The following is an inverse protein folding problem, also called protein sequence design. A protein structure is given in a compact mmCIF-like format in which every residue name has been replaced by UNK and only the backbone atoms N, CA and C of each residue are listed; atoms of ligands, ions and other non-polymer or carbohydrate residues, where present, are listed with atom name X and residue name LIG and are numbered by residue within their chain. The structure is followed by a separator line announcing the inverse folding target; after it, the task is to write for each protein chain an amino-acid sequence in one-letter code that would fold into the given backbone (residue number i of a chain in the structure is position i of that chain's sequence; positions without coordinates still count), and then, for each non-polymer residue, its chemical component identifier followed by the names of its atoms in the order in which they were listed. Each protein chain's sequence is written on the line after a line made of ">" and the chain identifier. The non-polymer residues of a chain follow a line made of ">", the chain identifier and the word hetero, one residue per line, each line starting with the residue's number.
data_IF_255489893864
#
_entry.id   IF_255489893864
#
_cell.length_a   1.000
_cell.length_b   1.000
_cell.length_c   1.000
_cell.angle_alpha   90.00
_cell.angle_beta   90.00
_cell.angle_gamma   90.00
#
_symmetry.space_group_name_H-M   'P 1'
#
loop_
_entity.id
_entity.type
_entity.pdbx_description
1 polymer ?
#
# COMPACT_ATOMS: atom_id res chain seq x y z
N UNK A 1 -8.15 -7.80 1.51
CA UNK A 1 -6.67 -8.14 1.40
C UNK A 1 -6.52 -7.94 -0.05
N UNK A 2 -5.44 -7.18 -0.40
CA UNK A 2 -4.86 -7.61 -2.02
C UNK A 2 -3.33 -6.97 -1.71
N UNK A 3 -2.88 -7.48 -2.99
CA UNK A 3 -1.52 -7.23 -3.51
C UNK A 3 -1.94 -6.50 -4.68
N UNK A 4 -2.24 -4.75 -4.92
CA UNK A 4 -2.20 -3.95 -5.43
C UNK A 4 -1.01 -3.59 -6.19
N UNK A 5 -0.87 -3.51 -7.23
CA UNK A 5 0.05 -2.36 -8.58
C UNK A 5 -0.65 -1.49 -9.31
N UNK A 6 -0.11 -0.26 -9.04
CA UNK A 6 -0.88 0.98 -9.74
C UNK A 6 -0.11 1.07 -11.54
N UNK A 7 -0.95 1.12 -12.26
CA UNK A 7 -1.11 0.55 -13.59
C UNK A 7 -1.10 1.93 -14.25
N UNK A 8 -1.78 3.21 -13.98
CA UNK A 8 -1.77 4.76 -14.44
C UNK A 8 -2.13 5.75 -13.08
N UNK A 9 -1.63 7.09 -13.57
CA UNK A 9 -2.86 7.78 -12.84
C UNK A 9 -2.36 9.00 -13.83
N UNK A 10 -3.66 9.76 -13.60
CA UNK A 10 -4.14 11.16 -13.89
C UNK A 10 -4.28 11.95 -13.39
N UNK A 11 -3.99 13.12 -13.40
CA UNK A 11 -4.49 14.34 -12.69
C UNK A 11 -5.68 15.61 -13.88
N UNK A 12 -6.56 15.51 -13.44
CA UNK A 12 -7.55 16.64 -14.14
C UNK A 12 -8.17 15.53 -15.45
N UNK A 13 -7.99 16.34 -16.39
CA UNK A 13 -8.19 15.72 -18.09
C UNK A 13 -6.79 15.37 -18.34
N UNK A 14 -5.87 15.84 -17.75
CA UNK A 14 -4.50 15.13 -18.50
C UNK A 14 -4.13 13.73 -18.59
N UNK A 15 -3.61 13.26 -19.42
CA UNK A 15 -3.07 12.07 -20.49
C UNK A 15 -2.82 11.02 -18.82
N UNK A 16 -2.89 10.21 -18.88
CA UNK A 16 -2.43 9.22 -18.04
C UNK A 16 -1.21 8.66 -18.54
N UNK A 17 -0.24 8.61 -16.88
CA UNK A 17 1.10 8.14 -17.04
C UNK A 17 1.43 7.34 -15.72
N UNK A 18 2.50 6.56 -15.84
CA UNK A 18 2.87 5.67 -14.29
C UNK A 18 4.62 6.07 -14.75
N UNK A 19 5.18 6.98 -13.66
CA UNK A 19 6.55 6.71 -13.55
C UNK A 19 7.06 6.35 -11.97
N UNK A 20 6.30 5.85 -11.72
CA UNK A 20 6.63 4.84 -10.69
C UNK A 20 6.60 3.29 -10.72
N UNK A 21 7.27 2.58 -9.96
CA UNK A 21 6.49 1.31 -9.85
C UNK A 21 5.84 1.23 -8.04
N UNK A 22 4.86 1.22 -8.51
CA UNK A 22 4.02 1.52 -7.01
C UNK A 22 3.33 -0.09 -6.55
N UNK A 23 3.46 -0.46 -5.64
CA UNK A 23 2.66 -1.87 -4.74
C UNK A 23 2.16 -1.35 -3.31
N UNK A 24 0.92 -1.92 -3.26
CA UNK A 24 0.51 -1.55 -1.80
C UNK A 24 -0.10 -2.98 -1.67
N UNK A 25 0.45 -3.17 -0.36
CA UNK A 25 -0.08 -4.31 0.72
C UNK A 25 -0.59 -3.84 1.48
N UNK A 26 -2.41 -4.71 1.51
CA UNK A 26 -3.68 -4.11 2.04
C UNK A 26 -4.22 -5.40 2.71
N UNK A 27 -3.94 -5.62 4.03
CA UNK A 27 -4.46 -6.13 4.76
C UNK A 27 -6.17 -6.43 4.99
N UNK A 28 -6.76 -6.07 6.36
CA UNK A 28 -8.15 -5.97 6.22
C UNK A 28 -8.44 -4.45 6.70
N UNK A 29 -7.39 -4.26 7.95
CA UNK A 29 -7.99 -2.71 8.24
C UNK A 29 -6.39 -1.82 7.92
N UNK A 30 -4.86 -2.36 7.76
CA UNK A 30 -3.72 -2.06 7.63
C UNK A 30 -3.75 -1.93 6.50
N UNK A 31 -2.75 -1.07 5.68
CA UNK A 31 -2.02 -1.22 4.08
C UNK A 31 -0.51 -0.61 4.28
N UNK A 32 0.17 -0.61 3.54
CA UNK A 32 1.68 -0.69 3.19
C UNK A 32 1.60 -0.37 2.49
N UNK A 33 2.01 0.85 1.64
CA UNK A 33 2.27 1.39 0.07
C UNK A 33 3.67 1.91 0.15
N UNK A 34 4.19 1.40 -0.57
CA UNK A 34 5.91 2.03 -1.70
C UNK A 34 5.69 1.91 -2.71
N UNK A 35 6.42 3.39 -3.29
CA UNK A 35 6.58 3.75 -4.81
C UNK A 35 8.13 3.94 -4.66
N UNK A 36 8.80 3.46 -6.15
CA UNK A 36 9.98 3.80 -6.54
C UNK A 36 10.11 4.12 -7.77
N UNK A 37 10.71 5.15 -7.80
CA UNK A 37 10.66 6.18 -9.22
C UNK A 37 11.38 5.63 -10.66
N UNK A 38 10.50 4.95 -11.78
CA UNK A 38 10.62 3.99 -12.67
C UNK A 38 11.80 4.48 -13.48
N UNK A 39 13.25 3.72 -13.61
CA UNK A 39 14.13 4.58 -14.51
C UNK A 39 15.29 5.27 -14.20
N UNK A 40 15.09 5.51 -12.50
CA UNK A 40 16.41 5.78 -11.53
C UNK A 40 17.13 5.05 -11.01
N UNK A 41 18.47 5.60 -11.25
CA UNK A 41 19.60 4.57 -10.64
C UNK A 41 20.96 5.42 -9.89
N UNK A 42 20.66 4.75 -8.21
CA UNK A 42 20.06 3.93 -7.82
C UNK A 42 18.74 4.46 -7.95
N UNK A 43 17.83 3.18 -7.12
CA UNK A 43 16.49 3.22 -7.33
C UNK A 43 16.30 4.44 -5.77
N UNK A 44 15.33 5.24 -6.47
CA UNK A 44 14.84 6.35 -5.78
C UNK A 44 13.53 6.07 -5.39
N UNK A 45 13.10 6.23 -4.14
CA UNK A 45 12.30 6.42 -3.51
C UNK A 45 11.20 7.44 -3.90
N UNK A 46 10.01 7.60 -4.36
CA UNK A 46 9.10 8.48 -4.61
C UNK A 46 8.40 9.34 -3.30
N UNK A 47 7.82 7.56 -2.87
CA UNK A 47 6.91 7.94 -1.53
C UNK A 47 6.37 6.40 -1.17
N UNK A 48 6.37 6.50 -0.07
CA UNK A 48 6.12 5.45 0.96
C UNK A 48 5.05 5.61 2.07
N UNK A 49 4.08 5.13 2.31
CA UNK A 49 3.73 5.70 3.68
C UNK A 49 2.62 3.94 3.80
N UNK A 50 2.17 4.33 5.13
CA UNK A 50 1.39 3.42 6.12
C UNK A 50 0.71 3.69 6.84
N UNK A 51 -0.27 2.66 7.42
CA UNK A 51 -1.36 2.98 7.98
C UNK A 51 -2.50 2.21 8.15
N UNK A 52 -4.18 2.73 8.41
CA UNK A 52 -5.09 2.42 8.32
C UNK A 52 -6.11 2.44 7.11
N UNK A 53 -6.55 2.04 6.67
CA UNK A 53 -7.55 1.97 5.63
C UNK A 53 -9.00 1.65 6.20
N UNK A 54 -9.87 2.22 5.83
CA UNK A 54 -11.36 2.05 5.52
C UNK A 54 -12.34 2.39 4.61
N UNK A 55 -13.69 1.75 4.56
CA UNK A 55 -14.19 1.37 2.99
C UNK A 55 -15.33 1.07 3.50
N UNK A 56 -16.14 2.22 2.78
CA UNK A 56 -17.30 2.01 2.89
C UNK A 56 -18.02 2.20 1.35
N UNK A 57 -19.19 0.67 1.76
CA UNK A 57 -19.68 0.70 0.47
C UNK A 57 -20.72 2.03 0.30
N UNK A 58 -20.66 2.00 -1.13
CA UNK A 58 -22.16 2.70 -1.50
C UNK A 58 -23.17 2.21 -2.26
N UNK A 59 -22.84 1.07 -2.87
CA UNK A 59 -24.29 0.25 -3.05
C UNK A 59 -24.53 0.00 -4.82
N UNK A 60 -23.21 0.66 -5.28
CA UNK A 60 -23.35 0.49 -6.57
C UNK A 60 -22.26 -0.17 -7.29
N UNK A 61 -21.26 -0.43 -5.99
CA UNK A 61 -20.39 -1.59 -7.10
C UNK A 61 -19.29 -0.51 -6.83
N UNK A 62 -19.21 0.58 -5.97
CA UNK A 62 -18.35 1.44 -5.61
C UNK A 62 -17.99 1.88 -4.46
N UNK A 63 -16.86 1.93 -3.34
CA UNK A 63 -16.87 2.36 -2.09
C UNK A 63 -15.72 3.31 -1.86
N UNK A 64 -16.42 4.28 -0.99
CA UNK A 64 -15.26 5.30 -0.50
C UNK A 64 -14.40 4.43 0.54
N UNK A 65 -13.58 4.91 0.17
CA UNK A 65 -12.22 4.70 1.19
C UNK A 65 -11.93 5.79 1.51
N UNK A 66 -11.25 5.91 2.95
CA UNK A 66 -10.09 6.95 3.16
C UNK A 66 -8.85 6.06 3.66
N UNK A 67 -7.44 6.43 3.90
CA UNK A 67 -6.24 6.27 4.14
C UNK A 67 -6.08 7.20 5.27
N UNK A 68 -5.63 6.67 6.60
CA UNK A 68 -4.92 7.55 7.88
C UNK A 68 -3.99 6.62 7.75
N UNK A 69 -2.75 7.94 7.45
CA UNK A 69 -1.59 7.27 7.25
C UNK A 69 -0.57 7.77 9.30
N UNK A 70 0.05 7.04 9.43
CA UNK A 70 0.79 6.65 10.62
C UNK A 70 1.89 6.85 10.38
N UNK A 71 2.83 6.37 9.18
CA UNK A 71 3.96 6.24 8.80
C UNK A 71 3.73 7.02 7.57
N UNK A 72 4.51 8.35 7.15
CA UNK A 72 4.32 8.79 5.70
C UNK A 72 5.84 9.53 5.41
N UNK A 73 6.64 9.39 4.45
CA UNK A 73 7.65 9.47 3.70
C UNK A 73 8.00 11.24 3.41
N UNK A 74 6.93 11.55 3.05
CA UNK A 74 6.84 13.00 2.76
C UNK A 74 6.10 13.91 3.79
N UNK A 75 5.51 13.67 4.82
CA UNK A 75 5.25 14.28 5.98
C UNK A 75 4.85 14.05 7.21
N UNK A 76 5.46 14.58 8.41
CA UNK A 76 5.76 14.27 9.54
C UNK A 76 4.24 14.46 10.52
N UNK A 77 3.10 15.22 9.35
CA UNK A 77 1.78 15.18 9.66
C UNK A 77 0.93 15.04 8.68
N UNK A 78 0.76 13.67 8.55
CA UNK A 78 0.00 13.09 6.77
C UNK A 78 -1.42 13.45 7.25
N UNK A 79 -1.92 13.94 6.01
CA UNK A 79 -3.41 14.08 6.14
C UNK A 79 -4.04 12.69 6.06
N UNK A 80 -5.40 13.11 6.09
CA UNK A 80 -6.06 11.69 5.54
C UNK A 80 -6.25 11.87 4.22
N UNK A 81 -5.92 10.81 3.39
CA UNK A 81 -6.50 10.78 2.00
C UNK A 81 -7.33 10.02 1.86
N UNK A 82 -8.23 10.53 0.64
CA UNK A 82 -9.91 9.95 0.41
C UNK A 82 -9.89 9.71 -1.00
N UNK A 83 -10.70 8.79 -1.37
CA UNK A 83 -11.21 8.44 -2.75
C UNK A 83 -12.40 7.41 -3.05
N UNK A 84 -13.06 7.48 -4.03
CA UNK A 84 -14.21 6.37 -4.28
C UNK A 84 -13.26 5.28 -5.37
N UNK A 85 -12.97 3.87 -4.79
CA UNK A 85 -13.25 3.13 -5.80
C UNK A 85 -14.02 2.15 -6.20
N UNK A 86 -14.07 1.75 -7.51
CA UNK A 86 -14.68 1.39 -8.13
C UNK A 86 -14.42 0.04 -8.60
N UNK A 87 -14.41 -1.74 -8.70
CA UNK A 87 -14.11 -2.42 -9.31
C UNK A 87 -14.83 -3.01 -10.74
N UNK A 88 -14.49 -2.94 -11.26
CA UNK A 88 -14.69 -3.15 -13.03
C UNK A 88 -14.94 -4.55 -12.60
N UNK A 89 -16.46 -4.72 -13.14
CA UNK A 89 -17.44 -5.95 -13.40
C UNK A 89 -16.24 -7.09 -14.13
N UNK A 90 -16.38 -6.30 -15.42
CA UNK A 90 -16.08 -7.21 -16.34
C UNK A 90 -14.21 -8.12 -16.11
N UNK A 91 -13.76 -7.10 -14.98
CA UNK A 91 -11.79 -7.23 -15.30
C UNK A 91 -11.76 -6.82 -13.30
N UNK A 92 -12.17 -7.77 -12.15
CA UNK A 92 -12.46 -7.73 -11.04
C UNK A 92 -11.40 -7.63 -10.51
N UNK A 93 -9.90 -7.78 -10.88
CA UNK A 93 -8.44 -7.55 -10.75
C UNK A 93 -7.95 -6.03 -11.12
N UNK A 94 -8.97 -4.99 -11.79
CA UNK A 94 -8.54 -3.77 -11.94
C UNK A 94 -9.92 -3.16 -11.42
N UNK A 95 -9.27 -2.43 -10.66
CA UNK A 95 -10.12 -1.22 -10.30
C UNK A 95 -10.02 0.49 -10.57
N UNK A 96 -10.63 1.06 -10.32
CA UNK A 96 -10.34 2.85 -10.68
C UNK A 96 -10.64 3.46 -9.23
N UNK A 97 -9.86 4.39 -8.83
CA UNK A 97 -9.84 4.85 -7.53
C UNK A 97 -10.21 6.16 -8.32
N UNK A 98 -10.77 7.31 -7.72
CA UNK A 98 -10.98 8.91 -7.91
C UNK A 98 -11.07 9.85 -6.86
N UNK A 99 -9.99 10.68 -7.11
CA UNK A 99 -9.90 11.41 -5.01
C UNK A 99 -9.79 12.95 -5.36
N UNK A 100 -9.50 13.67 -4.81
CA UNK A 100 -9.02 14.85 -4.85
C UNK A 100 -7.73 14.91 -3.83
N UNK A 101 -6.48 15.15 -4.25
CA UNK A 101 -5.03 15.48 -3.21
C UNK A 101 -4.73 16.31 -4.04
N UNK A 102 -3.66 16.91 -3.12
CA UNK A 102 -2.60 18.33 -3.58
C UNK A 102 -1.71 17.40 -4.56
N UNK A 103 -1.64 17.92 -6.00
CA UNK A 103 -0.73 17.33 -7.20
C UNK A 103 0.37 18.25 -6.63
N UNK A 104 1.53 16.94 -6.87
CA UNK A 104 3.00 17.89 -6.58
C UNK A 104 3.43 18.82 -7.06
N UNK A 105 3.44 18.50 -8.46
CA UNK A 105 3.84 19.93 -9.33
C UNK A 105 3.31 21.08 -9.83
N UNK A 106 2.23 21.05 -8.99
CA UNK A 106 1.50 22.37 -9.16
C UNK A 106 1.24 22.77 -7.81
N UNK A 107 1.21 21.92 -6.88
CA UNK A 107 1.05 22.23 -5.15
C UNK A 107 -0.79 22.97 -5.01
N UNK A 108 -1.55 22.85 -6.06
CA UNK A 108 -3.04 22.57 -5.88
C UNK A 108 -4.03 21.41 -5.68
N UNK A 109 -4.77 21.74 -5.08
CA UNK A 109 -5.52 20.38 -5.03
C UNK A 109 -6.31 19.99 -6.16
N UNK A 110 -5.93 19.61 -6.64
CA UNK A 110 -6.65 18.71 -8.34
C UNK A 110 -7.30 17.14 -8.01
N UNK A 111 -8.47 17.04 -8.76
CA UNK A 111 -9.18 15.68 -9.30
C UNK A 111 -7.75 14.83 -9.58
N UNK A 112 -7.73 13.70 -9.45
CA UNK A 112 -6.89 12.61 -9.95
C UNK A 112 -8.03 11.20 -10.09
N UNK A 113 -7.31 10.57 -11.52
CA UNK A 113 -7.45 8.89 -11.64
C UNK A 113 -6.37 8.13 -11.33
N UNK A 114 -6.35 7.18 -10.28
CA UNK A 114 -5.35 5.93 -10.13
C UNK A 114 -6.36 4.55 -11.15
N UNK A 115 -5.83 3.38 -11.36
CA UNK A 115 -5.87 2.64 -12.40
C UNK A 115 -4.96 1.42 -11.55
N UNK A 116 -5.71 0.81 -10.88
CA UNK A 116 -5.04 -0.19 -10.02
C UNK A 116 -5.02 -1.65 -10.75
N UNK A 117 -4.08 -2.81 -10.52
CA UNK A 117 -4.31 -3.63 -11.14
C UNK A 117 -4.07 -4.96 -9.60
N UNK A 118 -4.64 -5.83 -8.87
CA UNK A 118 -4.23 -6.57 -8.19
C UNK A 118 -3.98 -8.10 -8.54
N UNK A 119 -3.16 -8.65 -8.01
CA UNK A 119 -2.57 -9.61 -8.04
C UNK A 119 -3.68 -10.77 -7.31
N UNK A 120 -3.40 -12.41 -8.49
CA UNK A 120 -3.97 -13.17 -8.02
C UNK A 120 -3.42 -13.87 -6.58
N UNK A 121 -4.01 -14.17 -5.41
CA UNK A 121 -3.47 -14.51 -4.55
C UNK A 121 -4.09 -16.20 -4.26
N UNK A 122 -3.10 -17.26 -4.42
CA UNK A 122 -3.37 -18.19 -3.48
C UNK A 122 -3.98 -18.70 -2.60
N UNK A 123 -4.91 -19.61 -2.29
CA UNK A 123 -5.72 -19.75 -1.14
C UNK A 123 -4.66 -19.99 -0.39
N UNK A 124 -4.82 -20.18 1.04
CA UNK A 124 -3.97 -21.02 1.95
C UNK A 124 -2.51 -19.67 1.89
N UNK A 125 -2.54 -18.32 1.68
CA UNK A 125 -1.27 -17.40 1.28
C UNK A 125 -1.34 -16.95 2.91
N UNK A 126 0.02 -16.97 3.49
CA UNK A 126 -0.27 -16.51 4.81
C UNK A 126 0.21 -14.73 5.05
N UNK A 127 -0.48 -13.98 5.73
CA UNK A 127 -0.81 -12.71 5.70
C UNK A 127 -0.58 -12.16 7.14
N UNK A 128 0.57 -11.76 7.02
CA UNK A 128 0.64 -10.63 8.02
C UNK A 128 1.27 -8.96 8.10
N UNK A 129 0.60 -8.43 8.92
CA UNK A 129 1.27 -6.64 9.06
C UNK A 129 1.44 -6.64 10.71
N UNK A 130 2.91 -6.00 10.48
CA UNK A 130 3.32 -5.95 11.73
C UNK A 130 3.46 -3.85 11.72
N UNK A 131 3.18 -3.71 12.99
CA UNK A 131 3.76 -2.35 13.18
C UNK A 131 5.23 -2.54 14.37
N UNK A 132 6.22 -1.76 13.86
CA UNK A 132 7.36 -1.06 15.42
C UNK A 132 6.79 -0.62 16.47
N UNK A 133 7.12 -1.20 17.27
CA UNK A 133 6.89 -1.06 18.88
C UNK A 133 6.78 0.44 19.32
N UNK A 134 7.66 1.10 18.68
CA UNK A 134 7.54 2.81 18.75
C UNK A 134 6.62 2.99 17.91
N UNK A 135 6.13 3.00 17.27
CA UNK A 135 5.02 3.37 16.12
C UNK A 135 5.44 3.69 14.88
N UNK A 136 6.81 3.66 14.87
CA UNK A 136 7.46 4.58 13.57
C UNK A 136 7.44 3.62 12.49
N UNK A 137 7.24 2.46 12.16
CA UNK A 137 7.47 1.45 11.41
C UNK A 137 6.58 0.61 11.20
N UNK A 138 6.20 -0.14 9.25
CA UNK A 138 5.31 -1.12 9.49
C UNK A 138 5.92 -2.32 8.33
N UNK A 139 5.49 -3.20 8.63
CA UNK A 139 6.05 -4.24 7.75
C UNK A 139 4.93 -5.37 7.16
N UNK A 140 4.36 -5.81 5.99
CA UNK A 140 3.17 -5.85 5.57
C UNK A 140 4.21 -7.27 4.44
N UNK A 141 3.45 -8.36 4.90
CA UNK A 141 3.54 -9.64 4.28
C UNK A 141 2.41 -10.14 4.08
N UNK A 142 2.37 -10.90 2.15
CA UNK A 142 1.29 -11.53 1.42
C UNK A 142 2.21 -12.38 0.56
N UNK A 143 2.47 -13.33 1.12
CA UNK A 143 3.04 -14.41 0.81
C UNK A 143 4.95 -14.20 0.42
N UNK A 144 4.88 -13.85 -1.29
CA UNK A 144 6.42 -13.71 -1.51
C UNK A 144 6.37 -12.06 -1.32
N UNK A 145 5.66 -11.41 -1.20
CA UNK A 145 5.47 -10.30 -1.55
C UNK A 145 5.64 -9.20 0.12
N UNK A 146 6.98 -8.63 0.34
CA UNK A 146 7.01 -7.94 1.43
C UNK A 146 7.20 -6.47 1.31
N UNK A 147 6.64 -5.53 2.30
CA UNK A 147 7.04 -4.41 1.87
C UNK A 147 7.39 -3.91 3.67
N UNK A 148 8.06 -2.86 3.50
CA UNK A 148 8.56 -2.14 4.91
C UNK A 148 8.66 -0.75 4.63
N UNK A 149 8.14 0.15 5.54
CA UNK A 149 8.07 1.64 5.68
C UNK A 149 8.74 1.96 6.44
N UNK A 150 9.10 3.00 6.61
CA UNK A 150 10.01 3.97 7.72
C UNK A 150 9.65 5.71 7.46
N UNK A 151 9.76 6.24 8.72
CA UNK A 151 10.01 7.74 8.30
C UNK A 151 10.45 8.41 6.67
N UNK A 152 11.69 7.59 6.85
CA UNK A 152 13.00 7.82 5.54
C UNK A 152 13.36 7.08 4.95
N UNK A 153 12.81 5.87 5.17
CA UNK A 153 13.30 4.69 4.09
C UNK A 153 12.38 3.62 4.04
N UNK A 154 12.03 2.77 2.45
CA UNK A 154 11.08 1.67 2.40
C UNK A 154 12.24 0.82 2.04
N UNK A 155 11.77 -0.05 1.57
CA UNK A 155 11.98 -0.87 0.89
C UNK A 155 10.88 -2.26 0.23
N UNK A 156 10.92 -3.06 -0.52
CA UNK A 156 10.26 -3.50 -1.25
C UNK A 156 11.10 -5.35 -1.85
N UNK A 157 9.92 -6.35 -1.61
CA UNK A 157 10.23 -7.88 -2.32
C UNK A 157 9.62 -8.14 -3.14
N UNK A 158 9.53 -8.09 -4.88
CA UNK A 158 8.69 -8.13 -5.82
C UNK A 158 8.41 -9.71 -6.36
N UNK A 159 7.82 -10.09 -5.28
CA UNK A 159 7.34 -11.91 -5.81
C UNK A 159 8.44 -12.63 -5.50
N UNK A 160 9.49 -12.20 -5.92
CA UNK A 160 11.36 -13.40 -5.62
C UNK A 160 11.77 -12.67 -4.93
N UNK A 161 13.49 -13.30 -4.88
CA UNK A 161 14.34 -13.84 -4.17
C UNK A 161 14.77 -12.01 -3.33
N UNK A 162 14.66 -11.96 -1.89
CA UNK A 162 14.46 -10.79 -1.10
C UNK A 162 15.80 -9.73 -1.12
N UNK A 163 15.43 -8.84 -1.33
CA UNK A 163 16.64 -7.55 -1.50
C UNK A 163 16.80 -7.77 0.12
N UNK A 164 18.08 -6.98 0.63
CA UNK A 164 18.71 -6.47 1.81
C UNK A 164 18.34 -5.54 2.39
N UNK A 165 17.34 -6.43 3.76
CA UNK A 165 16.34 -5.12 4.84
C UNK A 165 15.28 -5.83 4.79
N UNK A 166 15.35 -7.19 4.29
CA UNK A 166 13.50 -7.80 4.40
C UNK A 166 13.82 -9.34 5.57
N UNK A 167 14.50 -9.25 6.60
CA UNK A 167 14.93 -10.25 7.77
C UNK A 167 13.92 -10.68 8.39
N UNK A 168 12.62 -10.13 8.35
CA UNK A 168 11.44 -10.42 9.50
C UNK A 168 10.91 -11.82 8.97
N UNK A 169 11.00 -12.65 9.75
CA UNK A 169 10.66 -13.96 9.61
C UNK A 169 9.57 -13.92 10.59
N UNK A 170 8.20 -14.05 9.91
CA UNK A 170 6.94 -14.87 10.73
C UNK A 170 6.81 -16.46 10.60
N UNK A 171 7.00 -16.77 11.69
CA UNK A 171 7.15 -18.51 11.89
C UNK A 171 6.50 -18.69 12.96
N UNK A 172 6.00 -20.34 12.49
CA UNK A 172 5.48 -20.51 14.08
C UNK A 172 3.59 -20.41 14.19
N UNK A 173 3.22 -20.37 14.88
CA UNK A 173 2.00 -20.31 15.74
C UNK A 173 2.13 -18.88 16.75
N UNK A 174 1.83 -17.75 15.70
CA UNK A 174 1.59 -16.66 15.81
C UNK A 174 0.27 -16.16 16.14
N UNK A 175 -0.10 -14.85 16.97
CA UNK A 175 -1.20 -14.75 17.10
C UNK A 175 -0.97 -12.81 16.82
N UNK A 176 -2.17 -12.32 17.15
CA UNK A 176 -2.33 -10.75 16.67
C UNK A 176 -1.76 -10.47 18.19
N UNK A 177 -1.09 -9.84 18.48
CA UNK A 177 -0.52 -8.81 19.70
C UNK A 177 0.84 -9.61 20.20
N UNK A 178 1.31 -10.72 19.19
CA UNK A 178 2.12 -11.10 19.80
C UNK A 178 3.74 -10.44 19.04
N UNK A 179 4.30 -10.66 19.98
CA UNK A 179 6.11 -9.25 19.24
C UNK A 179 7.13 -10.54 18.98
N UNK A 180 7.75 -10.05 17.93
CA UNK A 180 8.75 -10.80 17.27
C UNK A 180 9.91 -9.28 17.60
N UNK A 181 10.92 -9.55 17.98
CA UNK A 181 11.64 -8.50 18.89
C UNK A 181 11.03 -7.42 18.88
N UNK A 182 11.47 -5.88 18.05
CA UNK A 182 10.55 -4.89 18.42
C UNK A 182 9.58 -4.46 17.41
N UNK A 183 8.51 -5.61 16.84
CA UNK A 183 7.48 -5.44 16.48
C UNK A 183 6.27 -6.17 16.86
N UNK A 184 5.29 -5.48 16.54
CA UNK A 184 3.82 -6.40 17.09
C UNK A 184 3.00 -7.04 16.19
N UNK A 185 2.44 -7.68 15.98
CA UNK A 185 1.53 -8.39 15.19
C UNK A 185 0.27 -7.66 14.76
N UNK A 186 0.25 -7.26 13.82
CA UNK A 186 -1.23 -6.02 13.90
C UNK A 186 -2.37 -6.89 13.05
N UNK A 187 -2.13 -7.53 12.17
CA UNK A 187 -2.57 -8.55 11.53
C UNK A 187 -1.97 -9.95 11.33
N UNK A 188 -2.73 -11.47 11.37
CA UNK A 188 -2.25 -12.28 10.73
C UNK A 188 -2.90 -13.69 10.51
N UNK A 189 -3.15 -14.64 9.67
CA UNK A 189 -4.33 -15.15 9.05
C UNK A 189 -3.20 -15.37 7.44
N UNK A 190 -4.68 -16.80 7.66
CA UNK A 190 -4.51 -17.34 5.91
C UNK A 190 -5.37 -16.79 5.25
N UNK A 191 -5.31 -17.09 3.49
CA UNK A 191 -6.25 -16.31 2.42
C UNK A 191 -7.08 -17.99 2.34
#
# INVERSE_FOLDING_TARGET
>A
MSVSRRVSMAWGEGPPYEDTDTIVLTGHTYFVDVRVKKNSVPDELDWASAGIKTSKDLGDGSAHCTWKHFVDSRSRNPDVDEGIVVIRPEDPLRCVERGRMKNPDTGCVEEYEEIWLDESIRKGTRVAILERDDGDAFVAIIGPWKLGVGWDWAWRTDGGDSLEGSEIKVEGNVRVGDKIGKWVIREFWST
#
